data_IF_454776128697
#
_entry.id   IF_454776128697
#
_cell.length_a   1.000
_cell.length_b   1.000
_cell.length_c   1.000
_cell.angle_alpha   90.00
_cell.angle_beta   90.00
_cell.angle_gamma   90.00
#
_symmetry.space_group_name_H-M   'P 1'
#
loop_
_entity.id
_entity.type
_entity.pdbx_description
1 polymer ?
#
# COMPACT_ATOMS: atom_id res chain seq x y z
N UNK A 1 -9.49 19.44 14.80
CA UNK A 1 -8.72 19.97 14.07
C UNK A 1 -7.65 18.71 13.08
N UNK A 2 -7.03 18.03 13.52
CA UNK A 2 -6.25 17.04 12.90
C UNK A 2 -6.84 16.68 11.72
N UNK A 3 -7.84 16.13 11.58
CA UNK A 3 -8.39 14.88 10.60
C UNK A 3 -8.77 15.73 9.47
N UNK A 4 -9.23 16.77 9.60
CA UNK A 4 -9.48 17.94 8.33
C UNK A 4 -8.63 18.22 7.84
N UNK A 5 -7.40 18.57 7.84
CA UNK A 5 -5.91 19.03 7.54
C UNK A 5 -5.23 17.53 7.02
N UNK A 6 -5.37 16.24 7.12
CA UNK A 6 -4.70 15.52 6.66
C UNK A 6 -5.62 15.40 5.58
N UNK A 7 -6.97 15.29 5.48
CA UNK A 7 -7.90 14.90 3.89
C UNK A 7 -7.66 15.67 3.48
N UNK A 8 -7.39 17.24 3.63
CA UNK A 8 -7.14 18.17 2.61
C UNK A 8 -5.65 18.19 2.25
N UNK A 9 -4.83 17.49 2.57
CA UNK A 9 -3.75 17.03 2.05
C UNK A 9 -3.65 16.26 1.50
N UNK A 10 -4.18 14.98 1.98
CA UNK A 10 -4.59 13.80 1.20
C UNK A 10 -5.21 13.72 -0.31
N UNK A 11 -6.18 15.03 -0.23
CA UNK A 11 -6.69 15.31 -1.51
C UNK A 11 -5.66 16.42 -2.89
N UNK A 12 -4.51 16.51 -2.00
CA UNK A 12 -3.88 17.54 -2.96
C UNK A 12 -3.10 16.52 -4.50
N UNK A 13 -3.23 17.10 -5.74
CA UNK A 13 -2.66 16.39 -6.79
C UNK A 13 -1.36 16.13 -6.52
N UNK A 14 -0.49 16.87 -5.69
CA UNK A 14 1.48 16.23 -5.44
C UNK A 14 0.86 15.19 -4.63
N UNK A 15 0.21 15.23 -3.32
CA UNK A 15 0.21 14.73 -2.98
C UNK A 15 -0.06 12.59 -3.07
N UNK A 16 -0.92 13.15 -4.04
CA UNK A 16 -1.65 11.62 -4.71
C UNK A 16 -0.68 11.35 -5.83
N UNK A 17 -0.06 12.39 -6.04
CA UNK A 17 1.31 11.82 -7.10
C UNK A 17 2.77 11.46 -6.53
N UNK A 18 2.81 11.70 -5.06
CA UNK A 18 4.00 11.51 -4.58
C UNK A 18 3.53 9.89 -4.20
N UNK A 19 4.94 9.35 -4.32
CA UNK A 19 5.17 7.56 -4.31
C UNK A 19 5.52 7.79 -2.63
N UNK A 20 4.90 6.53 -2.48
CA UNK A 20 5.46 6.13 -0.71
C UNK A 20 6.13 6.06 -0.69
N UNK A 21 7.44 6.10 0.56
CA UNK A 21 8.69 5.93 1.08
C UNK A 21 9.03 4.48 0.85
N UNK A 22 7.81 3.41 0.59
CA UNK A 22 8.17 2.40 0.80
C UNK A 22 9.14 1.79 -0.18
N UNK A 23 7.32 2.55 -1.30
CA UNK A 23 8.02 2.26 -2.79
C UNK A 23 8.92 2.31 -3.59
N UNK A 24 9.24 4.12 -2.68
CA UNK A 24 10.51 4.82 -3.49
C UNK A 24 12.12 3.95 -3.07
N UNK A 25 11.95 3.18 -1.75
CA UNK A 25 13.19 2.51 -1.05
C UNK A 25 13.07 1.41 -2.21
N UNK A 26 11.74 0.56 -2.27
CA UNK A 26 11.99 -0.91 -3.16
C UNK A 26 12.54 -0.56 -4.55
N UNK A 27 12.33 0.31 -5.08
CA UNK A 27 12.26 0.57 -6.74
C UNK A 27 13.79 0.55 -6.45
N UNK A 28 14.56 1.43 -5.96
CA UNK A 28 15.53 1.82 -5.68
C UNK A 28 16.72 0.80 -5.37
N UNK A 29 16.22 -0.37 -4.68
CA UNK A 29 16.92 -1.30 -4.52
C UNK A 29 16.45 -2.58 -5.42
N UNK A 30 16.01 -2.24 -6.69
CA UNK A 30 15.87 -2.82 -7.71
C UNK A 30 14.89 -3.97 -7.40
N UNK A 31 13.97 -4.23 -6.56
CA UNK A 31 12.89 -5.13 -6.43
C UNK A 31 11.54 -5.35 -7.26
N UNK A 32 11.28 -5.71 -7.76
CA UNK A 32 10.05 -6.19 -7.92
C UNK A 32 8.49 -5.95 -7.05
N UNK A 33 8.03 -4.99 -6.41
CA UNK A 33 6.75 -5.11 -6.29
C UNK A 33 5.62 -5.00 -6.58
N UNK A 34 4.66 -5.60 -6.23
CA UNK A 34 3.01 -5.84 -6.51
C UNK A 34 2.06 -5.66 -5.25
N UNK A 35 1.92 -4.01 -5.24
CA UNK A 35 0.76 -3.70 -4.61
C UNK A 35 -0.65 -3.86 -4.37
N UNK A 36 -0.65 -4.49 -3.70
CA UNK A 36 -2.48 -5.21 -3.57
C UNK A 36 -3.58 -4.14 -2.59
N UNK A 37 -4.41 -4.38 -3.61
CA UNK A 37 -5.50 -2.79 -2.76
C UNK A 37 -5.75 -3.49 -1.95
N UNK A 38 -6.45 -3.08 -0.20
CA UNK A 38 -6.77 -3.36 1.12
C UNK A 38 -7.75 -4.31 0.66
N UNK A 39 -8.74 -4.18 0.21
CA UNK A 39 -9.98 -4.94 0.67
C UNK A 39 -9.56 -6.21 -0.88
N UNK A 40 -8.69 -6.86 -1.19
CA UNK A 40 -8.70 -8.18 -1.64
C UNK A 40 -7.88 -9.27 -1.49
N UNK A 41 -8.54 -10.09 -0.18
CA UNK A 41 -8.04 -11.39 0.31
C UNK A 41 -8.15 -12.15 -0.69
N UNK A 42 -9.12 -12.46 -1.69
CA UNK A 42 -8.96 -13.64 -2.73
C UNK A 42 -7.60 -13.45 -3.82
N UNK A 43 -7.32 -11.85 -3.89
CA UNK A 43 -5.96 -11.90 -4.28
C UNK A 43 -5.04 -11.88 -4.10
N UNK A 44 -4.78 -11.86 -2.45
CA UNK A 44 -3.45 -12.41 -1.71
C UNK A 44 -3.60 -13.37 -1.90
N UNK A 45 -2.24 -13.70 -2.39
CA UNK A 45 -1.74 -15.36 -2.51
C UNK A 45 -1.41 -15.45 -1.61
N UNK A 46 -0.30 -14.65 -0.43
CA UNK A 46 0.55 -14.99 0.55
C UNK A 46 -0.87 -15.14 2.01
N UNK A 47 -1.90 -14.46 1.59
CA UNK A 47 -3.17 -14.54 3.04
C UNK A 47 -3.84 -15.72 2.76
N UNK A 48 -3.93 -16.37 1.24
CA UNK A 48 -4.67 -17.95 0.63
C UNK A 48 -4.04 -18.43 0.98
N UNK A 49 -2.58 -18.43 1.23
CA UNK A 49 -1.59 -20.03 1.91
C UNK A 49 -1.22 -19.43 3.43
N UNK A 50 -1.20 -18.66 3.91
CA UNK A 50 -0.99 -18.17 5.13
C UNK A 50 -2.34 -18.61 5.77
N UNK A 51 -3.69 -18.91 5.73
CA UNK A 51 -4.68 -19.05 5.95
C UNK A 51 -5.28 -20.55 6.40
N UNK A 52 -4.31 -21.26 5.58
CA UNK A 52 -4.63 -22.44 5.60
C UNK A 52 -3.64 -23.51 6.11
N UNK A 53 -2.27 -23.13 6.44
CA UNK A 53 -1.37 -23.56 7.58
C UNK A 53 -1.83 -23.12 9.17
N UNK A 54 -2.62 -22.08 9.09
CA UNK A 54 -3.75 -22.26 10.63
C UNK A 54 -5.05 -23.39 10.73
N UNK A 55 -4.11 -24.51 10.56
CA UNK A 55 -4.59 -26.13 11.31
C UNK A 55 -5.08 -25.31 12.77
#
# INVERSE_FOLDING_TARGET
>A
DNYCTRALLSSQPNFQAQKCQLQETLEVARYIVIFYPVFHFELNFIEYFCSRVKV
#
